data_IF_770346130061
#
_entry.id   IF_770346130061
#
_cell.length_a   1.000
_cell.length_b   1.000
_cell.length_c   1.000
_cell.angle_alpha   90.00
_cell.angle_beta   90.00
_cell.angle_gamma   90.00
#
_symmetry.space_group_name_H-M   'P 1'
#
loop_
_entity.id
_entity.type
_entity.pdbx_description
1 polymer ?
#
# COMPACT_ATOMS: atom_id res chain seq x y z
N UNK A 1 -9.42 -44.45 -20.48
CA UNK A 1 -8.20 -44.41 -20.05
C UNK A 1 -8.11 -43.52 -19.19
N UNK A 2 -7.51 -43.91 -17.89
CA UNK A 2 -7.01 -42.86 -17.21
C UNK A 2 -5.30 -42.51 -17.27
N UNK A 3 -4.32 -42.21 -17.28
CA UNK A 3 -4.72 -40.81 -16.12
C UNK A 3 -3.55 -39.65 -15.96
N UNK A 4 -3.28 -38.46 -14.95
CA UNK A 4 -1.96 -37.73 -14.32
C UNK A 4 -2.00 -36.48 -14.53
N UNK A 5 -1.64 -35.67 -13.96
CA UNK A 5 -0.95 -36.07 -12.10
C UNK A 5 -0.97 -34.23 -11.80
N UNK A 6 -1.12 -34.41 -10.08
CA UNK A 6 -1.26 -33.27 -9.45
C UNK A 6 -0.42 -31.96 -9.23
N UNK A 7 -1.13 -31.65 -8.37
CA UNK A 7 -0.32 -30.65 -7.30
C UNK A 7 -0.25 -28.52 -7.33
N UNK A 8 -1.20 -28.13 -6.98
CA UNK A 8 -0.91 -27.22 -5.39
C UNK A 8 -1.90 -26.55 -5.34
N UNK A 9 -2.91 -26.75 -4.33
CA UNK A 9 -4.33 -26.24 -3.91
C UNK A 9 -3.93 -24.67 -3.39
N UNK A 10 -4.02 -23.84 -3.67
CA UNK A 10 -4.19 -23.07 -2.41
C UNK A 10 -5.52 -22.70 -1.00
N UNK A 11 -5.28 -22.95 -0.40
CA UNK A 11 -5.46 -23.09 1.59
C UNK A 11 -7.27 -22.12 1.49
N UNK A 12 -8.18 -22.46 0.18
CA UNK A 12 -9.44 -21.55 0.06
C UNK A 12 -10.44 -23.17 0.39
N UNK A 13 -10.70 -23.85 1.05
CA UNK A 13 -11.20 -24.98 1.64
C UNK A 13 -10.81 -25.61 2.46
N UNK A 14 -11.15 -24.91 3.63
CA UNK A 14 -11.42 -24.93 5.00
C UNK A 14 -12.15 -23.74 5.55
N UNK A 15 -13.84 -23.52 5.55
CA UNK A 15 -14.45 -23.21 6.16
C UNK A 15 -15.87 -22.67 5.48
N UNK A 16 -16.82 -24.05 5.70
CA UNK A 16 -18.03 -23.59 5.37
C UNK A 16 -19.01 -23.87 6.68
N UNK A 17 -19.26 -22.18 6.93
CA UNK A 17 -20.90 -22.58 7.90
C UNK A 17 -21.13 -20.73 7.90
N UNK A 18 -22.08 -20.96 7.29
CA UNK A 18 -23.07 -20.02 7.74
C UNK A 18 -23.29 -18.68 6.48
N UNK A 19 -24.20 -18.11 5.98
CA UNK A 19 -24.52 -17.19 5.11
C UNK A 19 -24.73 -16.33 6.89
N UNK A 20 -24.12 -15.44 7.15
CA UNK A 20 -24.61 -14.64 7.98
C UNK A 20 -24.49 -13.37 6.91
N UNK A 21 -24.77 -12.40 6.37
CA UNK A 21 -24.85 -11.14 5.78
C UNK A 21 -24.13 -10.49 7.12
N UNK A 22 -22.86 -9.99 6.36
CA UNK A 22 -22.10 -9.46 7.79
C UNK A 22 -23.67 -8.08 7.72
N UNK A 23 -23.45 -7.58 9.06
CA UNK A 23 -24.22 -6.40 9.32
C UNK A 23 -23.34 -5.58 8.35
N UNK A 24 -23.55 -4.64 7.63
CA UNK A 24 -22.86 -3.16 7.60
C UNK A 24 -23.47 -2.75 9.06
N UNK A 25 -22.44 -2.51 9.86
CA UNK A 25 -22.84 -1.94 11.25
C UNK A 25 -22.59 -0.87 11.06
N UNK A 26 -23.28 0.25 10.77
CA UNK A 26 -22.62 1.87 11.03
C UNK A 26 -21.65 2.08 11.92
N UNK A 27 -20.47 1.13 12.04
CA UNK A 27 -19.66 1.20 12.88
C UNK A 27 -18.23 0.79 12.19
N UNK A 28 -18.26 0.42 10.80
CA UNK A 28 -17.18 0.15 9.92
C UNK A 28 -16.31 1.60 9.97
N UNK A 29 -16.83 3.12 10.14
CA UNK A 29 -16.05 4.17 10.76
C UNK A 29 -15.65 3.99 11.98
N UNK A 30 -15.47 3.15 12.66
CA UNK A 30 -15.11 3.31 13.88
C UNK A 30 -13.81 2.36 14.66
N UNK A 31 -13.69 1.77 12.88
CA UNK A 31 -12.72 0.70 13.34
C UNK A 31 -11.22 1.42 12.33
N UNK A 32 -9.89 1.56 13.34
CA UNK A 32 -8.93 1.57 12.50
C UNK A 32 -8.03 1.01 11.40
N UNK A 33 -8.08 1.84 10.16
CA UNK A 33 -7.89 1.51 9.06
C UNK A 33 -6.04 0.17 8.73
N UNK A 34 -6.40 -0.50 7.90
CA UNK A 34 -5.54 -1.55 8.40
C UNK A 34 -4.85 -1.00 6.63
N UNK A 35 -3.36 -0.79 7.06
CA UNK A 35 -2.52 0.25 6.06
C UNK A 35 -0.83 -0.88 6.23
N UNK A 36 -0.64 -1.56 4.73
CA UNK A 36 0.60 -1.65 5.28
C UNK A 36 1.65 -0.83 4.15
N UNK A 37 2.72 -1.03 4.79
CA UNK A 37 3.58 0.49 3.86
C UNK A 37 5.09 -0.57 3.56
N UNK A 38 5.34 -0.81 2.96
CA UNK A 38 6.64 -1.57 2.30
C UNK A 38 7.92 -0.12 1.30
N UNK A 39 9.01 -1.08 2.00
CA UNK A 39 10.01 -0.33 0.54
C UNK A 39 9.84 -0.63 -0.85
N UNK A 40 9.69 0.38 -1.90
CA UNK A 40 9.98 0.19 -2.88
C UNK A 40 10.78 -0.99 -3.44
N UNK A 41 10.45 -2.00 -4.52
CA UNK A 41 11.79 -2.70 -4.18
C UNK A 41 12.94 -2.40 -5.18
N UNK A 42 13.25 -0.87 -5.80
CA UNK A 42 14.40 -0.26 -6.79
C UNK A 42 14.58 0.71 -5.14
N UNK A 43 14.22 1.06 -4.42
CA UNK A 43 14.83 1.97 -3.78
C UNK A 43 15.88 1.91 -3.01
N UNK A 44 17.21 2.38 -3.26
CA UNK A 44 18.19 1.73 -2.21
C UNK A 44 18.72 2.56 -1.39
N UNK A 45 17.95 4.17 -1.58
CA UNK A 45 18.41 5.18 -0.83
C UNK A 45 18.30 4.83 0.93
N UNK A 46 16.73 5.39 0.88
CA UNK A 46 16.10 4.97 2.26
C UNK A 46 16.10 3.66 3.05
N UNK A 47 16.22 3.26 4.09
CA UNK A 47 16.71 2.51 4.83
C UNK A 47 15.11 1.50 4.73
N UNK A 48 15.03 0.41 5.43
CA UNK A 48 13.74 -0.75 5.60
C UNK A 48 13.14 -0.12 6.76
N UNK A 49 11.84 -0.31 6.85
CA UNK A 49 11.14 -0.41 8.11
C UNK A 49 11.10 -1.64 8.67
N UNK A 50 10.90 -1.14 10.20
CA UNK A 50 11.20 -1.79 11.12
C UNK A 50 9.93 -2.71 11.37
N UNK A 51 8.44 -2.00 11.04
CA UNK A 51 7.44 -2.99 11.15
C UNK A 51 6.70 -2.25 9.79
N UNK A 52 6.16 -2.94 9.24
CA UNK A 52 5.03 -2.58 7.55
C UNK A 52 3.72 -2.60 7.77
N UNK A 53 2.98 -2.86 9.18
CA UNK A 53 1.57 -3.20 9.55
C UNK A 53 1.67 -1.88 10.11
N UNK A 54 0.40 -0.81 9.71
CA UNK A 54 0.32 0.31 10.85
C UNK A 54 -1.45 -0.47 10.94
N UNK A 55 -2.22 0.30 12.07
CA UNK A 55 -3.42 0.77 12.60
C UNK A 55 -4.00 2.37 12.20
N UNK A 56 -4.20 2.73 11.76
CA UNK A 56 -4.36 4.43 11.29
C UNK A 56 -5.54 4.48 11.17
N UNK A 57 -5.91 5.52 12.35
CA UNK A 57 -7.24 6.65 12.38
C UNK A 57 -7.74 6.61 10.97
N UNK A 58 -9.14 6.87 10.63
CA UNK A 58 -9.66 6.97 9.64
C UNK A 58 -9.55 8.59 9.25
N UNK A 59 -9.75 9.04 9.81
CA UNK A 59 -9.52 10.94 10.24
C UNK A 59 -7.87 11.55 9.89
N UNK A 60 -7.02 10.46 10.11
CA UNK A 60 -5.56 11.11 9.88
C UNK A 60 -5.75 11.81 8.36
N UNK A 61 -5.20 13.03 8.14
CA UNK A 61 -4.57 13.25 7.17
C UNK A 61 -3.49 12.49 6.60
N UNK A 62 -3.23 12.43 5.58
CA UNK A 62 -2.20 11.50 4.61
C UNK A 62 -0.88 12.32 4.95
N UNK A 63 -1.26 13.66 5.03
CA UNK A 63 0.44 14.00 5.12
C UNK A 63 0.90 14.06 6.76
N UNK A 64 0.01 14.19 8.11
CA UNK A 64 0.59 13.87 8.84
C UNK A 64 0.89 11.92 9.19
N UNK A 65 0.69 11.15 8.55
CA UNK A 65 0.60 9.91 8.09
C UNK A 65 2.18 9.72 8.00
N UNK A 66 2.48 10.38 6.86
CA UNK A 66 3.79 10.88 5.76
C UNK A 66 5.01 11.06 6.50
N UNK A 67 4.57 12.12 7.79
CA UNK A 67 5.30 12.46 8.79
C UNK A 67 5.97 11.25 9.80
N UNK A 68 4.64 10.74 10.20
CA UNK A 68 5.33 9.70 10.98
C UNK A 68 5.64 8.83 10.39
N UNK A 69 5.68 8.23 9.17
CA UNK A 69 6.24 7.74 8.64
C UNK A 69 8.15 7.67 8.89
N UNK A 70 8.37 8.80 8.04
CA UNK A 70 9.18 10.06 8.15
C UNK A 70 10.73 9.78 9.27
N UNK A 71 9.58 9.95 10.36
CA UNK A 71 10.40 10.28 11.82
C UNK A 71 10.46 8.59 11.99
N UNK A 72 9.85 7.55 11.94
CA UNK A 72 10.05 5.88 11.62
C UNK A 72 11.34 5.63 11.36
N UNK A 73 11.59 6.61 10.57
CA UNK A 73 12.68 5.87 9.42
C UNK A 73 13.80 6.50 9.42
N UNK A 74 13.51 7.69 10.24
CA UNK A 74 14.68 8.45 10.80
C UNK A 74 15.66 9.26 9.75
N UNK A 75 14.60 9.58 9.15
CA UNK A 75 14.70 10.63 7.90
C UNK A 75 15.57 12.27 8.13
N UNK A 76 16.43 12.66 7.24
CA UNK A 76 17.00 13.80 7.70
C UNK A 76 16.06 14.50 6.85
N UNK A 77 16.23 16.11 6.81
CA UNK A 77 15.08 17.01 5.87
C UNK A 77 15.99 17.38 4.63
N UNK A 78 16.92 16.85 4.50
CA UNK A 78 17.33 16.89 2.73
C UNK A 78 17.62 15.31 2.38
N UNK A 79 16.84 14.49 2.95
CA UNK A 79 15.99 13.24 1.93
C UNK A 79 14.69 13.39 1.93
N UNK A 80 14.85 12.85 0.34
CA UNK A 80 13.68 13.13 -0.31
C UNK A 80 12.73 11.83 0.21
N UNK A 81 11.79 12.02 0.52
CA UNK A 81 10.52 11.01 0.97
C UNK A 81 9.29 11.21 0.04
N UNK A 82 8.57 10.19 -0.92
CA UNK A 82 7.63 9.96 -1.34
C UNK A 82 7.03 8.75 -0.93
N UNK A 83 5.74 8.72 -1.14
CA UNK A 83 4.46 7.87 -0.62
C UNK A 83 3.52 7.38 -2.11
N UNK A 84 3.83 6.13 -2.33
CA UNK A 84 2.58 5.56 -3.68
C UNK A 84 1.31 4.80 -2.73
N UNK A 85 0.59 5.07 -3.50
CA UNK A 85 -0.63 3.46 -3.64
C UNK A 85 -0.82 3.02 -4.58
N UNK A 86 -0.56 1.49 -4.50
CA UNK A 86 -0.71 0.66 -5.66
C UNK A 86 0.20 0.84 -7.04
N UNK A 87 1.68 1.50 -6.23
CA UNK A 87 2.54 1.76 -7.49
C UNK A 87 2.20 2.91 -7.90
N UNK A 88 1.47 3.91 -8.19
CA UNK A 88 0.93 5.05 -8.47
C UNK A 88 1.33 6.36 -7.43
N UNK A 89 1.83 7.45 -7.63
CA UNK A 89 2.13 8.39 -6.88
C UNK A 89 0.90 8.90 -6.31
N UNK A 90 1.07 9.56 -5.25
CA UNK A 90 -0.35 9.91 -4.24
C UNK A 90 -0.76 11.26 -4.95
N UNK A 91 -1.77 11.55 -5.63
CA UNK A 91 -1.79 12.84 -6.29
C UNK A 91 -2.18 13.77 -5.92
N UNK A 92 -2.58 14.01 -4.43
CA UNK A 92 -2.99 14.66 -2.90
C UNK A 92 -2.74 14.57 -1.79
N UNK A 93 -1.59 15.19 -0.92
CA UNK A 93 -1.47 14.95 0.31
C UNK A 93 -2.59 15.55 1.35
N UNK A 94 -3.21 16.26 1.02
CA UNK A 94 -4.46 16.48 1.90
C UNK A 94 -5.35 16.15 2.25
N UNK A 95 -6.11 14.73 1.54
CA UNK A 95 -6.05 13.68 1.63
C UNK A 95 -6.22 13.09 2.76
N UNK A 96 -7.71 12.63 3.50
CA UNK A 96 -7.84 11.81 4.30
C UNK A 96 -7.39 9.74 4.11
N UNK A 97 -6.72 9.30 5.28
CA UNK A 97 -6.33 7.62 5.44
C UNK A 97 -8.14 7.15 4.90
N UNK A 98 -8.73 7.50 5.38
CA UNK A 98 -9.93 7.18 5.28
C UNK A 98 -10.82 7.32 3.26
N UNK A 99 -10.39 8.00 2.69
CA UNK A 99 -10.71 8.65 1.25
C UNK A 99 -9.46 7.77 0.31
N UNK A 100 -8.36 7.56 1.07
CA UNK A 100 -7.40 6.88 0.53
C UNK A 100 -7.69 5.35 0.13
N UNK A 101 -7.94 5.24 1.45
CA UNK A 101 -8.35 3.60 2.06
C UNK A 101 -9.68 3.31 0.95
N UNK A 102 -10.63 3.70 0.88
CA UNK A 102 -11.09 3.73 0.29
C UNK A 102 -11.35 3.33 -1.34
N UNK A 103 -10.34 4.26 -2.02
CA UNK A 103 -10.26 4.10 -3.05
C UNK A 103 -9.23 3.10 -3.45
N UNK A 104 -8.41 2.70 -3.12
CA UNK A 104 -6.97 1.96 -2.98
C UNK A 104 -7.29 0.96 -2.29
N UNK A 105 -8.07 0.77 -1.33
CA UNK A 105 -7.79 -0.81 -0.62
C UNK A 105 -7.80 -2.01 -1.71
N UNK A 106 -7.16 -3.28 -1.14
CA UNK A 106 -7.38 -4.40 -1.68
C UNK A 106 -8.41 -5.07 -1.16
N UNK A 107 -8.66 -6.55 -1.92
CA UNK A 107 -9.56 -7.00 -1.85
C UNK A 107 -9.49 -7.83 -0.04
N UNK A 108 -8.18 -8.03 -0.45
CA UNK A 108 -7.93 -8.61 1.38
C UNK A 108 -8.33 -7.34 3.01
N UNK A 109 -8.96 -6.25 2.37
CA UNK A 109 -8.86 -5.34 3.57
C UNK A 109 -7.92 -4.53 3.84
N UNK A 110 -6.89 -4.94 3.25
CA UNK A 110 -5.32 -3.86 3.47
C UNK A 110 -5.36 -2.68 2.09
N UNK A 111 -4.45 -1.59 2.50
CA UNK A 111 -3.99 -0.56 1.77
C UNK A 111 -2.94 -0.85 2.25
N UNK A 112 -2.56 -0.75 0.43
CA UNK A 112 -1.08 -0.82 0.20
C UNK A 112 -0.35 0.20 -0.36
N UNK A 113 0.39 0.50 0.65
CA UNK A 113 1.48 1.96 0.35
C UNK A 113 3.00 1.33 0.14
N UNK A 114 3.71 1.87 -0.93
CA UNK A 114 4.81 1.51 -1.25
C UNK A 114 5.85 3.59 -0.75
N UNK A 115 7.26 3.44 -0.43
CA UNK A 115 7.66 4.27 0.05
C UNK A 115 8.99 4.34 -1.44
N UNK A 116 9.64 5.64 -1.31
CA UNK A 116 11.21 5.51 -2.39
C UNK A 116 11.35 6.92 -2.21
N UNK A 117 12.93 7.54 -2.58
CA UNK A 117 13.36 8.93 -2.63
C UNK A 117 13.17 9.22 -3.60
N UNK A 118 12.49 8.63 -4.88
CA UNK A 118 12.19 9.78 -5.91
C UNK A 118 10.41 9.37 -6.26
N UNK A 119 9.74 10.04 -7.02
CA UNK A 119 8.64 10.09 -7.51
C UNK A 119 8.79 8.89 -8.89
N UNK A 120 7.72 7.91 -8.70
CA UNK A 120 7.55 7.40 -9.96
C UNK A 120 7.48 7.74 -11.36
N UNK A 121 6.99 8.53 -11.50
CA UNK A 121 6.77 9.66 -12.26
C UNK A 121 8.18 9.51 -13.58
N UNK A 122 7.91 8.95 -14.94
CA UNK A 122 8.89 9.03 -15.64
C UNK A 122 10.00 8.34 -16.35
N UNK A 123 10.08 7.01 -16.34
CA UNK A 123 10.86 6.64 -16.94
C UNK A 123 10.27 5.35 -18.26
N UNK A 124 9.33 6.55 -19.35
CA UNK A 124 8.79 5.87 -20.51
C UNK A 124 9.46 7.10 -21.09
N UNK A 125 10.37 7.76 -21.28
CA UNK A 125 11.22 8.74 -22.48
C UNK A 125 12.14 7.46 -22.83
N UNK A 126 12.24 6.43 -23.98
CA UNK A 126 13.21 5.93 -24.50
C UNK A 126 13.15 7.00 -25.60
N UNK A 127 13.72 8.43 -25.13
CA UNK A 127 14.21 8.92 -26.65
C UNK A 127 15.49 7.94 -26.84
N UNK A 128 15.65 7.75 -28.24
CA UNK A 128 16.86 6.88 -29.34
C UNK A 128 17.67 7.78 -29.29
N UNK A 129 18.61 8.06 -29.28
CA UNK A 129 19.75 9.16 -30.05
C UNK A 129 19.84 8.46 -31.95
N UNK A 130 18.93 9.55 -32.10
CA UNK A 130 19.33 9.68 -33.77
C UNK A 130 20.26 10.39 -34.31
N UNK A 131 21.47 9.40 -34.36
CA UNK A 131 22.80 10.02 -34.60
C UNK A 131 22.54 10.67 -36.07
N UNK A 132 22.86 12.38 -36.28
CA UNK A 132 23.30 12.81 -37.57
C UNK A 132 24.99 12.80 -37.72
#
# INVERSE_FOLDING_TARGET
MQPGDSSSRPFKQRKSLGTLPVPVSPLQHLLPLQVVVERYQKEKTLPPLNRTKFLVSQDLPLSQFAVTLRTRLCLTSSQTFYLLANNKGLPNMAVTMQELYRDNKDEDGFLYLTYASQEMFGSSSSGKPAAA
#
